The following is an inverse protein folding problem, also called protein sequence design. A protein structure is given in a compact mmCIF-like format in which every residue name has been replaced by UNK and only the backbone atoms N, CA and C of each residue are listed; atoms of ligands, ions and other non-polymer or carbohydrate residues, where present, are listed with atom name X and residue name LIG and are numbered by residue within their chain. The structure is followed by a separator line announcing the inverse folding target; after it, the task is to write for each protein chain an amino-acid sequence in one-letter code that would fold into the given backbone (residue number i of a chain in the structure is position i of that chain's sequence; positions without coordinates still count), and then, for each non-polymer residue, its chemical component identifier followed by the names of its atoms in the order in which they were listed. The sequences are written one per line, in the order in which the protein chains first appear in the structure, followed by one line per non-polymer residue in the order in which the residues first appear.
data_IF_283949099582
#
_entry.id   IF_283949099582
#
_cell.length_a   1.000
_cell.length_b   1.000
_cell.length_c   1.000
_cell.angle_alpha   90.00
_cell.angle_beta   90.00
_cell.angle_gamma   90.00
#
_symmetry.space_group_name_H-M   'P 1'
#
loop_
_entity.id
_entity.type
_entity.pdbx_description
1 polymer ?
#
# COMPACT_ATOMS: atom_id res chain seq x y z
N UNK A 1 25.13 -16.10 61.35
CA UNK A 1 23.92 -15.69 61.64
C UNK A 1 24.11 -13.80 61.88
N UNK A 2 23.58 -12.91 61.50
CA UNK A 2 22.79 -13.05 59.82
C UNK A 2 23.22 -12.03 58.83
N UNK A 3 23.34 -11.80 57.56
CA UNK A 3 23.75 -10.71 56.70
C UNK A 3 21.70 -10.34 56.34
N UNK A 4 22.04 -8.75 56.60
CA UNK A 4 20.71 -8.17 55.49
C UNK A 4 21.22 -7.01 55.68
N UNK A 5 21.77 -7.16 53.61
CA UNK A 5 22.01 -6.46 53.01
C UNK A 5 20.84 -5.86 52.23
N UNK A 6 20.59 -4.12 52.45
CA UNK A 6 18.87 -4.38 51.27
C UNK A 6 19.86 -3.57 50.00
N UNK A 7 19.30 -4.96 48.91
CA UNK A 7 19.60 -4.38 47.66
C UNK A 7 18.46 -3.28 46.88
N UNK A 8 19.15 -2.14 46.35
CA UNK A 8 18.37 -1.17 45.81
C UNK A 8 17.93 -2.09 44.56
N UNK A 9 16.59 -2.31 44.58
CA UNK A 9 16.16 -2.60 42.85
C UNK A 9 15.68 -1.06 42.01
N UNK A 10 16.89 -0.93 41.34
CA UNK A 10 17.10 -0.07 39.93
C UNK A 10 16.13 -0.62 39.28
N UNK A 11 14.84 -0.10 39.23
CA UNK A 11 13.93 -0.48 38.24
C UNK A 11 14.24 0.25 36.85
N UNK A 12 15.02 0.13 35.63
CA UNK A 12 14.89 0.25 35.05
C UNK A 12 14.07 -0.07 33.49
N UNK A 13 13.12 1.42 33.50
CA UNK A 13 12.10 1.07 32.87
C UNK A 13 13.21 1.38 31.23
N UNK A 14 12.97 0.02 30.76
CA UNK A 14 13.06 0.41 28.95
C UNK A 14 11.98 1.07 28.24
N UNK A 15 12.03 2.76 28.36
CA UNK A 15 11.40 2.99 27.55
C UNK A 15 12.05 2.47 25.76
N UNK A 16 11.02 1.75 25.45
CA UNK A 16 10.82 1.59 23.84
C UNK A 16 10.75 3.18 23.51
N UNK A 17 12.20 3.69 22.53
CA UNK A 17 11.91 4.66 22.30
C UNK A 17 10.65 4.74 21.34
N UNK A 18 9.77 5.25 21.08
CA UNK A 18 8.55 5.28 20.16
C UNK A 18 8.98 6.12 19.17
N UNK A 19 9.28 5.57 18.03
CA UNK A 19 9.94 6.60 16.75
C UNK A 19 8.69 7.84 16.15
N UNK A 20 8.86 8.74 16.35
CA UNK A 20 7.96 9.39 15.42
C UNK A 20 7.87 9.12 13.92
N UNK A 21 6.15 10.11 13.69
CA UNK A 21 5.54 9.54 12.15
C UNK A 21 7.41 9.37 11.45
N UNK A 22 7.43 8.59 10.18
CA UNK A 22 8.44 8.78 9.41
C UNK A 22 7.35 8.51 7.50
N UNK A 23 8.04 8.59 6.88
CA UNK A 23 8.39 8.99 5.67
C UNK A 23 7.30 7.06 5.21
N UNK A 24 8.57 6.18 5.88
CA UNK A 24 8.25 5.04 5.32
C UNK A 24 6.88 4.39 6.22
N UNK A 25 6.88 4.68 7.64
CA UNK A 25 5.30 4.38 7.43
C UNK A 25 4.38 4.93 7.06
N UNK A 26 4.21 6.30 6.23
CA UNK A 26 3.32 6.81 5.40
C UNK A 26 2.96 5.76 4.08
N UNK A 27 4.51 5.51 3.36
CA UNK A 27 4.73 4.51 2.36
C UNK A 27 4.25 2.99 2.33
N UNK A 28 3.56 2.51 3.89
CA UNK A 28 3.16 1.21 4.20
C UNK A 28 1.84 1.69 4.51
N UNK A 29 1.57 2.76 4.50
CA UNK A 29 -0.11 3.43 4.87
C UNK A 29 -1.06 3.60 3.74
N UNK A 30 -0.21 3.83 2.39
CA UNK A 30 -0.38 3.46 1.06
C UNK A 30 -1.01 2.33 0.43
N UNK A 31 0.66 1.54 0.65
CA UNK A 31 0.62 -0.01 0.61
C UNK A 31 -0.66 -0.73 0.93
N UNK A 32 -1.42 -0.10 2.09
CA UNK A 32 -2.36 -1.07 2.81
C UNK A 32 -3.67 -0.73 2.08
N UNK A 33 -3.74 0.48 1.79
CA UNK A 33 -4.81 1.04 0.93
C UNK A 33 -5.21 0.54 -0.29
N UNK A 34 -4.22 0.65 -0.78
CA UNK A 34 -3.67 0.01 -2.25
C UNK A 34 -4.44 -1.60 -2.44
N UNK A 35 -3.71 -2.25 -1.10
CA UNK A 35 -4.08 -3.66 -1.18
C UNK A 35 -5.59 -3.82 -0.56
N UNK A 36 -6.23 -3.00 0.38
CA UNK A 36 -7.60 -3.05 0.79
C UNK A 36 -8.58 -3.06 -0.62
N UNK A 37 -7.89 -1.94 -1.46
CA UNK A 37 -8.85 -1.69 -2.84
C UNK A 37 -8.81 -2.89 -4.05
N UNK A 38 -7.29 -3.05 -4.15
CA UNK A 38 -7.14 -4.63 -4.85
C UNK A 38 -8.08 -5.99 -4.45
N UNK A 39 -8.13 -5.70 -3.09
CA UNK A 39 -9.02 -7.06 -2.32
C UNK A 39 -10.25 -6.67 -2.73
N UNK A 40 -10.80 -5.47 -2.90
CA UNK A 40 -12.54 -5.20 -2.84
C UNK A 40 -12.73 -5.52 -4.19
N UNK A 41 -11.84 -5.40 -5.81
CA UNK A 41 -11.84 -6.16 -6.45
C UNK A 41 -11.94 -7.08 -7.05
N UNK A 42 -11.00 -7.60 -6.03
CA UNK A 42 -10.66 -9.41 -6.07
C UNK A 42 -12.43 -10.12 -5.57
N UNK A 43 -12.85 -9.23 -4.70
CA UNK A 43 -14.36 -9.64 -4.28
C UNK A 43 -15.28 -9.99 -5.76
N UNK A 44 -15.41 -8.41 -6.10
CA UNK A 44 -15.97 -8.19 -7.53
C UNK A 44 -15.77 -9.21 -8.61
N UNK A 45 -14.55 -9.86 -9.05
CA UNK A 45 -14.17 -10.39 -10.06
C UNK A 45 -13.99 -12.32 -9.48
N UNK A 46 -14.07 -12.48 -7.88
CA UNK A 46 -14.36 -14.24 -7.78
C UNK A 46 -16.41 -13.97 -7.38
N UNK A 47 -16.79 -12.92 -7.84
CA UNK A 47 -18.09 -13.04 -7.72
C UNK A 47 -18.66 -13.17 -6.01
N UNK A 48 -18.27 -12.55 -5.29
CA UNK A 48 -18.44 -12.29 -3.84
C UNK A 48 -18.33 -13.54 -2.63
N UNK A 49 -17.36 -14.44 -3.04
CA UNK A 49 -17.03 -16.07 -2.65
C UNK A 49 -16.73 -15.71 -1.09
N UNK A 50 -16.74 -16.07 -0.45
CA UNK A 50 -16.64 -16.50 1.26
C UNK A 50 -15.29 -15.84 1.47
N UNK A 51 -14.20 -16.86 0.39
CA UNK A 51 -12.60 -17.03 0.71
C UNK A 51 -12.32 -15.41 0.22
N UNK A 52 -13.12 -14.71 -0.94
CA UNK A 52 -12.65 -13.74 -1.36
C UNK A 52 -12.90 -12.25 -0.25
N UNK A 53 -14.35 -12.57 0.26
CA UNK A 53 -14.48 -11.66 1.09
C UNK A 53 -13.72 -11.74 2.94
N UNK A 54 -13.58 -12.76 3.08
CA UNK A 54 -12.41 -13.02 4.09
C UNK A 54 -10.95 -12.64 3.88
N UNK A 55 -10.96 -12.36 2.65
CA UNK A 55 -9.59 -11.61 2.31
C UNK A 55 -9.77 -10.23 2.40
N UNK A 56 -10.61 -9.63 1.96
CA UNK A 56 -10.96 -7.84 2.03
C UNK A 56 -10.73 -7.76 3.51
N UNK A 57 -11.85 -8.38 4.24
CA UNK A 57 -11.72 -8.08 6.28
C UNK A 57 -10.42 -8.18 6.14
N UNK A 58 -9.34 -9.20 5.95
CA UNK A 58 -7.96 -9.27 6.68
C UNK A 58 -7.26 -7.92 6.15
N UNK A 59 -7.64 -7.41 5.06
CA UNK A 59 -6.55 -6.47 4.31
C UNK A 59 -7.28 -4.95 4.72
N UNK A 60 -8.51 -5.28 5.21
CA UNK A 60 -8.92 -4.08 5.85
C UNK A 60 -8.39 -3.49 7.41
N UNK A 61 -8.15 -4.98 8.20
CA UNK A 61 -7.76 -5.55 9.62
C UNK A 61 -6.21 -4.76 9.50
N UNK A 62 -5.32 -4.96 8.42
CA UNK A 62 -4.01 -4.86 8.23
C UNK A 62 -4.14 -3.47 8.15
N UNK A 63 -5.02 -2.88 7.11
CA UNK A 63 -4.73 -0.98 7.08
C UNK A 63 -5.27 -0.36 8.38
N UNK A 64 -6.36 -1.24 9.21
CA UNK A 64 -6.82 -0.37 10.81
C UNK A 64 -5.59 -0.28 11.69
N UNK A 65 -4.74 -1.24 11.51
CA UNK A 65 -3.42 -1.48 12.62
C UNK A 65 -2.31 -0.89 11.58
N UNK A 66 -2.06 -0.29 10.18
CA UNK A 66 -1.50 0.49 9.87
C UNK A 66 -1.91 2.09 10.37
N UNK A 67 -2.69 2.16 10.50
CA UNK A 67 -3.62 3.37 10.62
C UNK A 67 -3.31 3.78 11.93
N UNK A 68 -3.63 3.18 12.65
CA UNK A 68 -3.38 2.91 14.01
C UNK A 68 -1.30 3.37 14.44
N UNK A 69 -0.82 2.68 13.80
CA UNK A 69 0.68 3.21 14.07
C UNK A 69 1.34 4.12 13.36
N UNK A 70 0.70 4.96 12.25
CA UNK A 70 0.80 6.46 11.49
C UNK A 70 0.30 6.87 12.67
N UNK A 71 -0.77 7.26 13.47
CA UNK A 71 -1.18 8.01 14.77
C UNK A 71 -0.49 8.25 15.98
N UNK A 72 1.07 7.32 15.77
CA UNK A 72 1.59 7.28 17.17
C UNK A 72 3.16 8.70 16.68
N UNK A 73 2.81 9.54 18.03
CA UNK A 73 3.56 10.54 17.95
C UNK A 73 3.84 11.50 16.67
N UNK A 74 2.56 11.81 16.13
CA UNK A 74 2.25 12.40 15.04
C UNK A 74 2.79 14.00 15.14
N UNK A 75 3.81 14.57 14.23
CA UNK A 75 4.56 15.36 14.26
C UNK A 75 3.28 16.60 14.46
N UNK A 76 3.97 18.01 14.77
CA UNK A 76 2.56 19.03 15.19
C UNK A 76 2.62 19.43 13.75
N UNK A 77 3.00 19.31 12.64
CA UNK A 77 3.21 19.91 11.29
C UNK A 77 2.21 19.23 10.38
N UNK A 78 1.95 17.63 10.89
CA UNK A 78 1.03 16.85 10.46
C UNK A 78 -0.17 16.58 10.53
N UNK A 79 -0.59 17.20 11.94
CA UNK A 79 -1.68 16.98 13.03
C UNK A 79 -2.98 16.82 11.93
N UNK A 80 -2.82 17.79 11.20
CA UNK A 80 -4.07 18.58 9.95
C UNK A 80 -4.40 17.46 9.11
N UNK A 81 -3.51 17.16 8.52
CA UNK A 81 -3.54 16.09 7.70
C UNK A 81 -3.70 14.84 7.58
N UNK A 82 -3.05 14.15 8.98
CA UNK A 82 -3.52 13.45 9.53
C UNK A 82 -4.67 12.82 9.92
N UNK A 83 -5.42 14.28 10.69
CA UNK A 83 -6.74 14.22 11.05
C UNK A 83 -7.80 13.88 9.86
N UNK A 84 -7.31 14.47 8.68
CA UNK A 84 -8.35 14.23 7.70
C UNK A 84 -7.96 12.70 6.79
N UNK A 85 -6.71 12.13 7.52
CA UNK A 85 -6.70 10.98 6.66
C UNK A 85 -7.41 10.03 7.48
N UNK A 86 -7.45 9.96 8.71
CA UNK A 86 -8.26 9.19 9.63
C UNK A 86 -9.85 9.05 9.19
N UNK A 87 -10.22 10.50 9.04
CA UNK A 87 -11.60 10.83 8.45
C UNK A 87 -12.12 10.24 6.58
N UNK A 88 -10.93 10.28 6.18
CA UNK A 88 -11.01 9.70 4.25
C UNK A 88 -10.82 7.81 4.88
N UNK A 89 -10.02 7.57 6.16
CA UNK A 89 -9.70 5.78 6.17
C UNK A 89 -11.49 5.12 6.45
N UNK A 90 -11.84 5.95 7.54
CA UNK A 90 -12.85 5.62 8.40
C UNK A 90 -14.80 5.49 6.89
N UNK A 91 -14.05 6.29 5.84
CA UNK A 91 -15.45 6.50 4.70
C UNK A 91 -15.08 5.13 4.07
N UNK A 92 -13.44 5.18 3.39
CA UNK A 92 -12.73 3.74 2.74
C UNK A 92 -13.19 2.75 3.03
N UNK A 93 -13.55 2.68 4.34
CA UNK A 93 -13.34 0.94 4.98
C UNK A 93 -14.80 0.68 4.84
N UNK A 94 -15.68 1.52 5.18
CA UNK A 94 -17.60 1.46 5.18
C UNK A 94 -17.53 1.60 3.91
N UNK A 95 -16.79 1.81 2.97
CA UNK A 95 -17.51 1.53 1.73
C UNK A 95 -17.07 0.41 1.22
N UNK A 96 -15.80 0.01 1.35
CA UNK A 96 -15.12 -1.15 1.02
C UNK A 96 -16.33 -2.63 1.60
N UNK A 97 -16.51 -2.58 2.89
CA UNK A 97 -17.69 -3.31 3.26
C UNK A 97 -19.12 -3.09 2.51
N UNK A 98 -19.66 -2.40 1.69
CA UNK A 98 -20.41 -2.45 0.94
C UNK A 98 -20.59 -3.08 -0.26
N UNK A 99 -19.74 -3.74 -0.59
CA UNK A 99 -19.50 -4.67 -1.52
C UNK A 99 -20.17 -5.81 -1.58
N UNK A 100 -21.59 -5.69 -1.97
CA UNK A 100 -22.96 -6.52 -2.07
C UNK A 100 -22.96 -8.00 -3.37
N UNK A 101 -21.85 -7.71 -4.12
CA UNK A 101 -22.22 -8.75 -5.19
C UNK A 101 -22.27 -9.90 -4.79
N UNK A 102 -22.33 -10.72 -3.48
CA UNK A 102 -22.49 -11.91 -3.22
C UNK A 102 -24.08 -11.74 -2.97
N UNK A 103 -24.48 -10.76 -2.41
CA UNK A 103 -26.27 -10.91 -2.26
C UNK A 103 -26.82 -10.29 -3.61
N UNK A 104 -26.31 -9.16 -3.93
CA UNK A 104 -27.48 -8.63 -5.49
C UNK A 104 -26.62 -8.86 -6.53
N UNK A 105 -25.84 -9.76 -6.82
CA UNK A 105 -24.91 -10.01 -8.47
C UNK A 105 -24.18 -9.21 -8.70
N UNK A 106 -24.21 -7.73 -8.54
CA UNK A 106 -23.77 -6.49 -8.30
C UNK A 106 -23.19 -5.60 -7.64
N UNK A 107 -22.40 -5.14 -7.74
CA UNK A 107 -21.74 -4.01 -6.77
C UNK A 107 -22.21 -2.51 -7.49
N UNK A 108 -22.71 -1.76 -6.41
CA UNK A 108 -23.66 -0.39 -6.41
C UNK A 108 -22.65 0.57 -7.49
N UNK A 109 -22.36 1.12 -8.56
CA UNK A 109 -21.85 1.98 -8.83
C UNK A 109 -21.63 3.17 -8.37
N UNK A 110 -22.27 3.91 -7.15
CA UNK A 110 -21.92 4.82 -6.22
C UNK A 110 -20.94 4.20 -5.64
N UNK A 111 -20.75 3.27 -4.34
CA UNK A 111 -20.03 2.53 -3.86
C UNK A 111 -18.71 2.37 -4.11
N UNK A 112 -18.51 2.29 -5.77
CA UNK A 112 -17.35 2.16 -6.81
C UNK A 112 -16.52 3.52 -6.84
N UNK A 113 -17.69 4.31 -7.30
CA UNK A 113 -17.19 5.62 -7.32
C UNK A 113 -17.00 6.36 -6.12
N UNK A 114 -17.39 6.59 -4.88
CA UNK A 114 -17.15 7.04 -3.86
C UNK A 114 -15.80 6.33 -3.14
N UNK A 115 -15.47 5.12 -3.46
CA UNK A 115 -14.37 3.85 -2.69
C UNK A 115 -13.44 4.40 -3.75
N UNK A 116 -13.24 4.81 -4.85
CA UNK A 116 -12.33 5.63 -5.41
C UNK A 116 -12.09 6.96 -5.18
N UNK A 117 -12.88 7.92 -5.45
CA UNK A 117 -12.43 9.19 -4.26
C UNK A 117 -11.82 8.94 -2.91
N UNK A 118 -12.39 7.98 -1.97
CA UNK A 118 -11.90 7.71 -0.96
C UNK A 118 -10.23 7.45 -0.88
N UNK A 119 -10.37 6.43 -1.82
CA UNK A 119 -8.52 5.86 -2.19
C UNK A 119 -7.38 6.91 -2.39
N UNK A 120 -8.15 7.60 -3.82
CA UNK A 120 -7.37 9.00 -3.99
C UNK A 120 -6.95 10.21 -3.21
N UNK A 121 -8.03 10.15 -2.47
CA UNK A 121 -7.79 10.99 -1.19
C UNK A 121 -7.12 11.20 -0.14
N UNK A 122 -6.86 9.40 -0.12
CA UNK A 122 -6.23 8.92 1.18
C UNK A 122 -4.81 9.18 0.52
N UNK A 123 -4.23 8.25 -0.94
CA UNK A 123 -3.06 8.66 -1.67
C UNK A 123 -2.19 10.32 -1.54
N UNK A 124 -3.34 11.42 -2.10
CA UNK A 124 -3.34 12.51 -1.73
C UNK A 124 -2.71 13.17 -0.17
N UNK A 125 -3.76 12.67 0.21
CA UNK A 125 -2.82 13.10 1.85
C UNK A 125 -1.85 12.32 2.83
N UNK A 126 -1.31 11.48 2.03
CA UNK A 126 -0.47 10.73 2.72
C UNK A 126 0.79 11.03 1.70
N UNK A 127 0.69 11.66 0.39
CA UNK A 127 1.48 12.51 -0.41
C UNK A 127 2.12 13.87 0.18
N UNK A 128 1.09 14.73 0.50
CA UNK A 128 1.22 16.00 0.71
C UNK A 128 2.00 15.70 2.81
N UNK A 129 1.41 14.77 3.54
CA UNK A 129 2.64 14.48 4.60
C UNK A 129 3.82 13.63 4.49
N UNK A 130 4.16 13.42 3.27
CA UNK A 130 5.23 12.90 2.81
C UNK A 130 6.29 14.19 2.22
N UNK A 131 5.94 15.08 1.59
CA UNK A 131 6.43 16.18 0.91
C UNK A 131 6.82 17.04 2.49
N UNK A 132 6.17 17.32 3.20
CA UNK A 132 6.23 17.93 4.78
C UNK A 132 7.06 16.87 5.27
N UNK A 133 7.63 15.78 5.10
CA UNK A 133 8.70 15.93 5.91
C UNK A 133 10.04 15.68 5.15
N UNK A 134 9.61 16.05 3.75
CA UNK A 134 11.13 15.86 2.99
C UNK A 134 11.88 17.06 2.91
N UNK A 135 11.22 18.41 3.17
CA UNK A 135 11.30 19.53 3.87
C UNK A 135 13.35 19.72 2.92
N UNK A 136 13.40 19.69 1.59
CA UNK A 136 14.68 19.62 0.96
C UNK A 136 16.03 18.81 1.07
N UNK A 137 15.87 17.35 1.89
CA UNK A 137 16.54 16.09 1.63
C UNK A 137 16.09 15.64 0.97
N UNK A 138 16.86 14.73 -0.47
CA UNK A 138 16.49 13.40 -1.21
C UNK A 138 16.10 12.28 -0.29
N UNK A 139 14.53 11.87 -0.62
CA UNK A 139 14.87 10.26 -0.43
C UNK A 139 15.99 9.25 0.10
N UNK A 140 15.95 8.85 2.02
CA UNK A 140 16.77 7.35 1.12
C UNK A 140 16.60 6.51 0.54
N UNK A 141 17.24 5.42 0.23
CA UNK A 141 17.42 4.27 -0.20
C UNK A 141 16.35 3.35 0.21
N UNK A 142 15.95 3.50 2.01
CA UNK A 142 14.60 2.93 2.52
C UNK A 142 13.40 3.16 1.60
N UNK A 143 13.45 4.65 1.94
CA UNK A 143 11.83 5.35 1.75
C UNK A 143 12.00 5.33 0.20
N UNK A 144 12.22 5.63 -1.01
CA UNK A 144 13.13 5.24 -2.15
C UNK A 144 12.34 3.66 -2.64
N UNK A 145 12.46 2.98 -2.19
CA UNK A 145 12.30 1.16 -1.75
C UNK A 145 10.78 0.71 -1.21
N UNK A 146 10.21 1.80 -0.14
CA UNK A 146 8.78 1.81 0.25
C UNK A 146 7.99 2.37 -0.61
N UNK A 147 8.23 3.35 -0.96
CA UNK A 147 7.69 4.28 -2.53
C UNK A 147 7.60 3.37 -3.80
N UNK A 148 8.16 2.51 -4.22
CA UNK A 148 8.48 1.47 -5.31
C UNK A 148 7.16 0.58 -5.03
N UNK A 149 7.24 -0.20 -3.62
CA UNK A 149 6.57 -1.13 -3.50
C UNK A 149 5.04 -0.71 -3.00
N UNK A 150 4.44 0.74 -2.96
CA UNK A 150 3.65 1.31 -3.16
C UNK A 150 3.45 1.68 -4.09
N UNK A 151 3.84 2.17 -5.29
CA UNK A 151 3.90 2.29 -6.33
C UNK A 151 3.48 0.97 -7.29
N UNK A 152 4.16 0.14 -7.20
CA UNK A 152 3.96 -1.35 -7.59
C UNK A 152 2.24 -1.76 -7.28
N UNK A 153 1.88 -1.72 -5.94
CA UNK A 153 0.22 -2.18 -5.45
C UNK A 153 -0.72 -1.10 -5.75
N UNK A 154 -0.23 0.37 -6.43
CA UNK A 154 -0.67 1.02 -7.09
C UNK A 154 -1.31 0.92 -8.41
N UNK A 155 -0.85 0.84 -9.31
CA UNK A 155 -0.35 -0.28 -10.51
C UNK A 155 -1.44 -1.13 -10.68
N UNK A 156 -1.16 -1.84 -9.86
CA UNK A 156 -2.19 -3.37 -9.79
C UNK A 156 -3.87 -3.29 -9.34
N UNK A 157 -3.80 -1.97 -8.55
CA UNK A 157 -4.98 -1.64 -8.05
C UNK A 157 -5.55 -0.84 -9.71
N UNK A 158 -4.94 -0.30 -10.32
CA UNK A 158 -5.62 0.02 -11.01
C UNK A 158 -5.77 -0.55 -12.54
N UNK A 159 -5.18 -1.73 -12.37
CA UNK A 159 -5.17 -2.30 -13.27
C UNK A 159 -6.58 -3.72 -12.78
N UNK A 160 -6.60 -3.85 -11.19
CA UNK A 160 -7.82 -4.65 -11.02
C UNK A 160 -9.08 -3.89 -10.97
N UNK A 161 -9.22 -2.43 -11.45
CA UNK A 161 -9.94 -2.03 -11.12
C UNK A 161 -10.60 -2.02 -13.05
N UNK A 162 -9.62 -2.26 -14.03
CA UNK A 162 -9.68 -2.43 -15.23
C UNK A 162 -10.19 -3.72 -15.84
N UNK A 163 -9.33 -4.98 -14.98
CA UNK A 163 -9.94 -6.09 -15.04
C UNK A 163 -11.51 -6.51 -14.95
N UNK A 164 -11.72 -6.07 -13.70
CA UNK A 164 -13.04 -5.57 -12.78
C UNK A 164 -14.74 -5.89 -14.01
N UNK A 165 -14.28 -4.91 -14.95
CA UNK A 165 -15.21 -4.41 -15.94
C UNK A 165 -15.76 -3.34 -15.39
N UNK A 166 -15.36 -2.89 -13.91
CA UNK A 166 -15.95 -1.56 -13.15
C UNK A 166 -14.86 -0.22 -13.41
N UNK A 167 -13.64 -0.25 -14.59
CA UNK A 167 -13.54 1.01 -15.38
C UNK A 167 -14.01 2.37 -15.90
N UNK A 168 -15.33 2.17 -15.78
CA UNK A 168 -16.20 3.20 -16.36
C UNK A 168 -16.27 3.96 -15.58
N UNK A 169 -17.07 3.01 -14.42
CA UNK A 169 -16.89 3.81 -13.64
C UNK A 169 -16.17 4.26 -12.79
N UNK A 170 -14.95 3.64 -12.29
CA UNK A 170 -13.71 4.69 -11.87
C UNK A 170 -13.78 5.68 -12.43
N UNK A 171 -13.51 5.50 -13.70
CA UNK A 171 -13.07 7.31 -14.49
C UNK A 171 -14.17 8.34 -14.33
N UNK A 172 -15.61 7.90 -14.05
CA UNK A 172 -16.59 9.17 -13.83
C UNK A 172 -16.61 9.91 -12.33
N UNK A 173 -15.54 9.38 -11.52
CA UNK A 173 -16.29 10.33 -10.64
C UNK A 173 -14.37 10.85 -9.93
N UNK A 174 -13.09 10.42 -10.59
CA UNK A 174 -11.86 10.74 -10.63
C UNK A 174 -11.05 11.37 -11.84
N UNK A 175 -10.23 12.17 -11.92
CA UNK A 175 -8.91 12.43 -12.82
C UNK A 175 -8.21 11.32 -13.82
N UNK A 176 -8.46 11.50 -14.66
CA UNK A 176 -8.00 10.25 -15.73
C UNK A 176 -6.38 10.16 -15.16
N UNK A 177 -6.20 8.72 -14.66
CA UNK A 177 -5.33 8.23 -14.14
C UNK A 177 -4.20 7.29 -15.36
N UNK A 178 -3.16 7.87 -15.96
CA UNK A 178 -2.73 7.11 -17.20
C UNK A 178 -2.34 6.23 -16.27
N UNK A 179 -2.56 5.12 -16.42
CA UNK A 179 -1.71 3.54 -15.89
C UNK A 179 -0.51 3.52 -16.91
N UNK A 180 -0.33 3.85 -18.18
CA UNK A 180 0.42 3.43 -19.13
C UNK A 180 2.22 4.41 -18.67
N UNK A 181 1.56 5.57 -18.29
CA UNK A 181 2.70 6.22 -17.55
C UNK A 181 3.31 5.63 -15.90
N UNK A 182 2.22 5.58 -15.12
CA UNK A 182 2.56 5.02 -13.98
C UNK A 182 3.41 3.52 -14.46
N UNK A 183 2.83 2.31 -15.54
CA UNK A 183 4.24 1.57 -15.89
C UNK A 183 5.68 1.55 -16.25
N UNK A 184 5.77 3.30 -16.68
CA UNK A 184 6.93 3.55 -16.95
C UNK A 184 7.47 4.32 -15.88
N UNK A 185 6.90 4.63 -14.73
CA UNK A 185 6.98 5.57 -13.89
C UNK A 185 8.26 4.26 -12.34
N UNK A 186 7.38 3.15 -12.55
CA UNK A 186 7.71 1.95 -11.72
C UNK A 186 9.14 1.47 -12.45
N UNK A 187 9.04 1.25 -13.48
CA UNK A 187 10.69 0.77 -14.32
C UNK A 187 11.26 1.29 -14.05
N UNK A 188 10.71 2.72 -14.23
CA UNK A 188 12.29 3.94 -14.12
C UNK A 188 13.16 3.61 -13.01
N UNK A 189 11.89 3.53 -12.01
CA UNK A 189 12.09 3.45 -10.21
C UNK A 189 13.18 1.86 -10.22
N UNK A 190 12.59 1.01 -10.76
CA UNK A 190 13.68 -0.16 -10.34
C UNK A 190 14.89 0.07 -11.11
N UNK A 191 14.80 0.55 -12.68
CA UNK A 191 16.07 0.79 -13.29
C UNK A 191 17.02 1.48 -12.69
N UNK A 192 16.52 2.94 -11.56
CA UNK A 192 17.44 3.23 -10.41
C UNK A 192 17.59 2.88 -9.42
N UNK A 193 17.08 1.61 -8.88
CA UNK A 193 17.80 1.13 -7.78
C UNK A 193 18.08 -0.13 -7.69
N UNK A 194 18.23 -0.95 -9.23
CA UNK A 194 18.81 -2.31 -9.47
C UNK A 194 19.86 -2.06 -9.81
N UNK A 195 21.54 -2.70 -8.98
CA UNK A 195 21.99 -2.46 -10.07
C UNK A 195 22.45 -4.00 -10.80
N UNK A 196 22.25 -3.92 -12.44
CA UNK A 196 22.38 -5.05 -12.87
C UNK A 196 23.66 -5.46 -12.86
N UNK A 197 24.88 -5.04 -12.38
CA UNK A 197 26.03 -5.95 -12.08
C UNK A 197 26.23 -6.92 -10.97
N UNK A 198 25.58 -6.14 -9.70
CA UNK A 198 25.52 -7.73 -8.67
C UNK A 198 24.50 -9.04 -9.31
N UNK A 199 25.34 -9.49 -8.94
CA UNK A 199 25.02 -11.31 -9.63
C UNK A 199 24.33 -11.89 -8.32
N UNK A 200 24.30 -11.22 -6.55
CA UNK A 200 23.82 -12.37 -5.82
C UNK A 200 22.18 -12.99 -6.30
N UNK A 201 22.18 -13.92 -6.22
CA UNK A 201 20.75 -14.62 -6.60
C UNK A 201 20.03 -14.80 -5.14
N UNK A 202 20.68 -14.12 -4.21
CA UNK A 202 19.36 -14.03 -2.64
C UNK A 202 19.33 -12.73 -2.81
N UNK A 203 19.76 -11.67 -3.43
CA UNK A 203 19.29 -10.57 -3.45
C UNK A 203 17.65 -10.08 -3.66
N UNK A 204 16.69 -9.82 -2.35
CA UNK A 204 15.75 -9.60 -2.68
C UNK A 204 15.08 -8.48 -3.68
N UNK A 205 15.86 -7.76 -4.02
CA UNK A 205 15.75 -6.06 -4.91
C UNK A 205 15.73 -6.75 -6.15
N UNK A 206 16.90 -7.85 -6.61
CA UNK A 206 17.04 -8.58 -7.78
C UNK A 206 15.95 -9.60 -7.90
N UNK A 207 15.45 -9.92 -7.19
CA UNK A 207 14.02 -10.89 -7.27
C UNK A 207 13.07 -10.33 -7.40
N UNK A 208 12.60 -8.83 -7.07
CA UNK A 208 11.53 -8.28 -7.37
C UNK A 208 11.69 -7.67 -8.25
N UNK A 209 12.71 -7.17 -9.22
CA UNK A 209 12.68 -6.85 -10.63
C UNK A 209 12.70 -7.71 -11.89
N UNK A 210 13.15 -9.08 -11.22
CA UNK A 210 13.10 -10.38 -12.36
C UNK A 210 11.37 -10.74 -12.69
N UNK A 211 10.80 -10.63 -11.26
CA UNK A 211 9.10 -10.58 -11.30
C UNK A 211 8.25 -9.44 -11.94
N UNK A 212 9.32 -8.41 -11.50
CA UNK A 212 8.32 -6.89 -12.07
C UNK A 212 8.85 -7.04 -13.97
N UNK A 213 9.60 -7.60 -14.70
CA UNK A 213 9.82 -8.06 -15.80
C UNK A 213 9.13 -8.93 -16.72
N UNK A 214 8.67 -10.03 -15.86
CA UNK A 214 7.82 -11.11 -16.17
C UNK A 214 6.09 -10.69 -15.95
N UNK A 215 5.75 -9.46 -15.46
CA UNK A 215 4.68 -9.25 -15.76
C UNK A 215 4.54 -7.56 -16.68
N UNK A 216 5.14 -7.08 -17.03
CA UNK A 216 5.30 -5.50 -16.99
C UNK A 216 4.61 -5.33 -18.16
N UNK A 217 4.85 -6.78 -19.48
CA UNK A 217 4.49 -6.55 -20.59
C UNK A 217 2.46 -7.24 -20.15
N UNK A 218 2.21 -7.55 -19.71
CA UNK A 218 0.95 -7.80 -19.40
C UNK A 218 0.26 -6.45 -18.66
N UNK A 219 1.46 -5.77 -17.83
CA UNK A 219 0.38 -4.67 -17.39
C UNK A 219 0.29 -2.94 -18.73
N UNK A 220 1.08 -2.90 -19.14
CA UNK A 220 0.58 -2.62 -20.66
C UNK A 220 -0.48 -2.86 -21.40
N UNK A 221 -0.82 -3.94 -21.51
CA UNK A 221 -1.93 -4.68 -21.91
C UNK A 221 -3.29 -4.39 -20.98
N UNK A 222 -3.25 -3.31 -20.08
CA UNK A 222 -4.47 -3.46 -18.76
C UNK A 222 -5.76 -3.47 -19.42
N UNK A 223 -6.05 -2.45 -20.49
CA UNK A 223 -7.58 -2.67 -21.51
C UNK A 223 -7.49 -4.22 -22.09
N UNK A 224 -7.02 -4.75 -22.06
CA UNK A 224 -6.88 -6.41 -22.37
C UNK A 224 -7.44 -7.22 -21.43
N UNK A 225 -8.17 -6.73 -19.98
CA UNK A 225 -8.28 -7.52 -18.60
C UNK A 225 -7.49 -8.78 -18.58
N UNK A 226 -6.75 -9.24 -19.27
CA UNK A 226 -6.29 -10.45 -19.02
C UNK A 226 -4.83 -10.80 -17.96
N UNK A 227 -5.34 -11.98 -16.98
CA UNK A 227 -4.70 -12.07 -16.45
C UNK A 227 -4.57 -11.83 -14.62
N UNK A 228 -5.25 -10.71 -14.34
CA UNK A 228 -5.45 -10.75 -13.00
C UNK A 228 -5.11 -11.37 -12.13
N UNK A 229 -5.40 -12.79 -12.06
CA UNK A 229 -4.45 -13.63 -11.00
C UNK A 229 -2.95 -13.82 -11.48
N UNK A 230 -2.19 -13.49 -12.34
CA UNK A 230 -0.98 -13.63 -12.52
C UNK A 230 -0.37 -12.47 -11.99
N UNK A 231 -0.83 -11.23 -12.45
CA UNK A 231 -0.38 -9.77 -11.64
C UNK A 231 -0.62 -9.64 -10.50
N UNK A 232 -1.56 -9.85 -9.46
CA UNK A 232 -2.02 -9.71 -8.15
C UNK A 232 -0.45 -10.62 -7.65
N UNK A 233 -0.18 -11.79 -8.45
CA UNK A 233 0.13 -13.16 -7.40
C UNK A 233 1.85 -12.55 -7.67
N UNK A 234 2.40 -11.98 -8.95
CA UNK A 234 3.36 -11.65 -8.99
C UNK A 234 3.77 -9.98 -7.99
N UNK A 235 2.62 -9.17 -8.35
CA UNK A 235 2.92 -7.93 -7.55
C UNK A 235 2.83 -8.58 -5.94
N UNK A 236 2.40 -9.27 -5.43
CA UNK A 236 2.60 -9.72 -3.90
C UNK A 236 3.93 -10.26 -3.41
N UNK A 237 4.53 -10.61 -4.62
CA UNK A 237 6.22 -11.17 -4.34
C UNK A 237 7.08 -10.02 -4.87
N UNK A 238 6.43 -8.88 -5.72
CA UNK A 238 7.37 -8.20 -5.60
C UNK A 238 7.69 -6.79 -4.83
N UNK A 239 6.40 -6.53 -3.83
CA UNK A 239 6.08 -6.00 -3.09
C UNK A 239 6.85 -6.69 -1.85
N UNK A 240 6.57 -7.69 -1.62
CA UNK A 240 7.42 -8.50 -0.66
C UNK A 240 9.25 -8.38 -0.93
N UNK A 241 9.55 -8.41 -1.76
CA UNK A 241 10.91 -8.17 -1.87
C UNK A 241 11.29 -6.82 -1.83
N UNK A 242 10.47 -6.14 -2.26
CA UNK A 242 11.33 -4.83 -1.86
C UNK A 242 10.91 -4.65 -0.55
N UNK A 243 10.03 -4.39 -0.35
CA UNK A 243 10.32 -4.13 1.95
C UNK A 243 11.27 -5.04 2.38
N UNK A 244 11.63 -6.36 2.14
CA UNK A 244 12.67 -6.97 2.79
C UNK A 244 13.93 -5.97 2.00
N UNK A 245 14.14 -5.81 1.01
CA UNK A 245 15.57 -4.82 0.74
C UNK A 245 15.38 -3.99 1.05
N UNK A 246 13.93 -2.92 1.62
CA UNK A 246 13.82 -1.46 1.96
C UNK A 246 14.28 -1.87 4.04
N UNK A 247 13.96 -2.86 4.17
CA UNK A 247 14.32 -3.25 5.61
C UNK A 247 15.80 -3.83 6.15
N UNK A 248 16.41 -4.07 5.15
CA UNK A 248 17.64 -4.49 4.95
C UNK A 248 18.56 -3.27 4.46
N UNK A 249 17.92 -2.18 4.31
CA UNK A 249 18.82 -0.66 4.11
C UNK A 249 18.71 0.05 5.60
N UNK A 250 19.63 0.56 6.11
CA UNK A 250 20.22 1.32 7.15
C UNK A 250 19.86 2.57 6.61
#
# INVERSE_FOLDING_TARGET
MKLSSLAAAGLLCLSSAVSALDIHQLDLLALHSYKSATAFYNVTLKHGTPESQGALEERLLQLEQQVTATNQDIPEALTGVIAELNNTHQTFQTLARQNDIATEGFTNDYVIVDLNTALLKMAEQINIAREQLLTGNSESKKERLSRLARDMEALTTFYMVMASSLGDAFYRGTEHIDVGELVNQVRADFEAEVNLTDKNKDDPLMTAYKSWLFIEKTLHKYNERSAPHIVTRFNDRIVANLLDASAQTQ
#
